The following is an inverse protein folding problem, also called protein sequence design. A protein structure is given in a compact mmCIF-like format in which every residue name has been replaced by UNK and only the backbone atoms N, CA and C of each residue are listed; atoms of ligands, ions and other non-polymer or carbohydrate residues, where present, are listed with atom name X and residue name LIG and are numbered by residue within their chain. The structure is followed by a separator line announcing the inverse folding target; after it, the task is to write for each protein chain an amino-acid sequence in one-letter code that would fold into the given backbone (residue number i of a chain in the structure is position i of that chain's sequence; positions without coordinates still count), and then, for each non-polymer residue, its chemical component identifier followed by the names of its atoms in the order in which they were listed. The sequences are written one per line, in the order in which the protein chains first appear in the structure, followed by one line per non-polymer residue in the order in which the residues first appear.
data_IF_686701949189
#
_entry.id   IF_686701949189
#
_cell.length_a   1.000
_cell.length_b   1.000
_cell.length_c   1.000
_cell.angle_alpha   90.00
_cell.angle_beta   90.00
_cell.angle_gamma   90.00
#
_symmetry.space_group_name_H-M   'P 1'
#
loop_
_entity.id
_entity.type
_entity.pdbx_description
1 polymer ?
#
# COMPACT_ATOMS: atom_id res chain seq x y z
N UNK A 1 -51.78 15.75 11.56
CA UNK A 1 -50.90 16.45 10.84
C UNK A 1 -50.10 14.96 11.04
N UNK A 2 -49.62 14.49 10.34
CA UNK A 2 -48.70 13.36 10.51
C UNK A 2 -47.23 13.58 10.34
N UNK A 3 -46.30 13.47 11.65
CA UNK A 3 -45.39 14.01 11.71
C UNK A 3 -44.28 13.23 10.97
N UNK A 4 -43.54 13.91 9.95
CA UNK A 4 -42.31 12.51 9.33
C UNK A 4 -41.08 12.36 10.12
N UNK A 5 -40.86 12.29 10.64
CA UNK A 5 -38.97 11.91 10.80
C UNK A 5 -38.09 11.74 9.96
N UNK A 6 -37.57 12.65 10.05
CA UNK A 6 -35.99 12.07 8.74
C UNK A 6 -35.14 11.78 9.81
N UNK A 7 -34.97 10.36 9.27
CA UNK A 7 -33.97 9.72 10.10
C UNK A 7 -32.37 9.75 9.19
N UNK A 8 -31.57 10.77 10.05
CA UNK A 8 -30.15 10.89 9.29
C UNK A 8 -29.27 9.62 9.06
N UNK A 9 -29.24 9.24 8.08
CA UNK A 9 -28.33 8.00 8.42
C UNK A 9 -26.62 8.78 8.36
N UNK A 10 -25.85 8.58 9.61
CA UNK A 10 -24.72 9.03 9.98
C UNK A 10 -23.71 7.67 9.32
N UNK A 11 -23.14 7.75 8.25
CA UNK A 11 -22.32 6.98 7.42
C UNK A 11 -21.21 6.52 9.15
N UNK A 12 -20.83 5.41 9.63
CA UNK A 12 -20.11 5.64 10.22
C UNK A 12 -18.47 5.03 9.33
N UNK A 13 -17.73 6.16 9.37
CA UNK A 13 -16.25 6.15 8.56
C UNK A 13 -15.85 4.86 8.77
N UNK A 14 -14.99 3.79 8.71
CA UNK A 14 -14.49 2.80 9.31
C UNK A 14 -13.19 3.58 9.72
N UNK A 15 -12.35 3.39 11.09
CA UNK A 15 -11.18 4.12 11.24
C UNK A 15 -10.50 3.18 10.62
N UNK A 16 -9.61 3.41 9.49
CA UNK A 16 -8.84 2.86 8.91
C UNK A 16 -7.64 3.35 10.03
N UNK A 17 -6.44 1.90 10.67
CA UNK A 17 -5.85 2.16 11.05
C UNK A 17 -4.47 2.37 10.70
N UNK A 18 -3.63 3.64 10.97
CA UNK A 18 -2.18 3.86 9.98
C UNK A 18 -0.92 3.53 11.06
N UNK A 19 -0.09 2.54 10.72
CA UNK A 19 0.90 2.01 11.42
C UNK A 19 1.94 3.13 11.01
N UNK A 20 2.90 4.03 11.34
CA UNK A 20 4.31 4.95 10.96
C UNK A 20 5.66 3.38 11.45
N UNK A 21 6.80 3.72 10.70
CA UNK A 21 7.97 3.00 11.08
C UNK A 21 7.39 2.01 11.67
N UNK A 22 7.29 0.62 11.99
CA UNK A 22 6.93 -0.06 12.00
C UNK A 22 6.54 -1.41 11.15
N UNK A 23 5.95 -1.92 10.55
CA UNK A 23 5.11 -2.58 9.66
C UNK A 23 6.30 -2.74 8.30
N UNK A 24 6.94 -1.64 8.03
CA UNK A 24 7.33 -2.23 6.92
C UNK A 24 9.22 -1.90 7.23
N UNK A 25 10.25 -2.91 6.82
CA UNK A 25 11.23 -2.86 7.44
C UNK A 25 12.54 -3.24 6.26
N UNK A 26 13.49 -2.40 6.26
CA UNK A 26 14.47 -3.04 5.53
C UNK A 26 15.96 -3.81 6.27
N UNK A 27 16.23 -5.12 5.01
CA UNK A 27 16.87 -5.78 5.50
C UNK A 27 18.26 -5.63 4.52
N UNK A 28 19.62 -5.99 5.15
CA UNK A 28 20.61 -6.45 4.18
C UNK A 28 21.40 -8.09 4.13
N UNK A 29 21.88 -8.43 3.34
CA UNK A 29 22.96 -9.75 3.08
C UNK A 29 21.50 -10.65 3.29
N UNK A 30 20.64 -11.03 2.97
CA UNK A 30 19.85 -11.69 3.05
C UNK A 30 19.68 -12.88 2.25
N UNK A 31 19.38 -14.03 2.96
CA UNK A 31 19.54 -15.40 2.09
C UNK A 31 17.66 -15.48 1.68
N UNK A 32 17.54 -15.90 0.35
CA UNK A 32 16.42 -16.38 -0.25
C UNK A 32 16.23 -17.55 -0.88
N UNK A 33 15.18 -18.21 -0.12
CA UNK A 33 15.23 -19.63 -0.78
C UNK A 33 14.27 -20.09 -2.08
N UNK A 34 14.78 -20.30 -2.98
CA UNK A 34 14.03 -20.17 -4.64
C UNK A 34 15.10 -21.01 -5.31
N UNK A 35 14.28 -21.15 -6.74
CA UNK A 35 15.16 -22.14 -7.85
C UNK A 35 15.89 -20.90 -8.16
N UNK A 36 17.53 -21.40 -7.95
CA UNK A 36 18.38 -20.25 -7.94
C UNK A 36 19.37 -19.49 -7.42
N UNK A 37 19.08 -20.26 -6.06
CA UNK A 37 19.05 -20.11 -4.43
C UNK A 37 20.47 -18.92 -4.31
N UNK A 38 20.29 -18.11 -3.69
CA UNK A 38 21.46 -16.64 -3.91
C UNK A 38 21.12 -15.76 -2.78
N UNK A 39 22.53 -15.07 -2.65
CA UNK A 39 22.13 -13.82 -1.28
C UNK A 39 21.63 -12.65 -2.27
N UNK A 40 20.70 -11.99 -1.67
CA UNK A 40 20.00 -10.72 -2.28
C UNK A 40 21.10 -9.50 -1.38
N UNK A 41 21.10 -8.53 -2.03
CA UNK A 41 21.90 -7.68 -1.19
C UNK A 41 20.60 -7.12 -0.30
N UNK A 42 19.67 -6.96 -0.66
CA UNK A 42 18.87 -6.37 0.22
C UNK A 42 17.51 -6.99 0.23
N UNK A 43 16.74 -7.14 1.40
CA UNK A 43 14.57 -7.48 1.54
C UNK A 43 14.04 -6.11 1.62
N UNK A 44 13.17 -5.93 1.35
CA UNK A 44 11.94 -5.14 1.75
C UNK A 44 11.07 -6.05 2.31
N UNK A 45 10.42 -5.91 3.61
CA UNK A 45 9.51 -6.39 4.03
C UNK A 45 8.32 -5.49 4.86
N UNK A 46 7.13 -6.41 4.69
CA UNK A 46 5.73 -5.95 5.03
C UNK A 46 4.48 -6.84 6.03
N UNK A 47 4.41 -6.45 7.21
CA UNK A 47 3.35 -6.97 7.89
C UNK A 47 2.29 -6.94 6.95
N UNK A 48 1.45 -8.17 6.69
CA UNK A 48 0.45 -8.43 5.80
C UNK A 48 -1.29 -7.86 6.89
N UNK A 49 -0.74 -7.89 8.56
CA UNK A 49 -1.71 -7.22 9.26
C UNK A 49 -1.42 -6.61 10.31
N UNK A 50 -2.69 -5.76 10.76
CA UNK A 50 -2.57 -4.56 11.67
C UNK A 50 -1.79 -5.07 12.88
N UNK A 51 -0.90 -4.49 13.80
CA UNK A 51 -0.37 -5.03 15.06
C UNK A 51 -1.57 -5.90 16.07
N UNK A 52 -1.31 -6.61 16.48
CA UNK A 52 -0.11 -7.48 16.78
C UNK A 52 -0.29 -8.52 15.77
N UNK A 53 -1.01 -8.58 14.84
CA UNK A 53 -1.05 -9.59 13.55
C UNK A 53 0.64 -9.81 13.12
N UNK A 54 0.82 -11.05 12.60
CA UNK A 54 2.67 -11.49 12.54
C UNK A 54 2.23 -12.44 11.13
N UNK A 55 2.29 -11.60 9.81
CA UNK A 55 2.98 -12.41 8.94
C UNK A 55 3.30 -11.26 8.04
N UNK A 56 4.39 -11.45 7.80
CA UNK A 56 5.25 -10.72 7.05
C UNK A 56 4.97 -11.37 5.47
N UNK A 57 5.41 -10.49 4.49
CA UNK A 57 6.19 -10.81 2.69
C UNK A 57 7.35 -9.80 2.61
N UNK A 58 8.24 -10.72 1.74
CA UNK A 58 8.85 -9.85 1.43
C UNK A 58 9.31 -9.89 -0.28
N UNK A 59 10.02 -8.85 -0.80
CA UNK A 59 10.91 -8.90 -1.97
C UNK A 59 12.57 -8.73 -1.30
N UNK A 60 12.96 -9.32 -2.22
CA UNK A 60 14.38 -9.55 -2.27
C UNK A 60 14.99 -9.04 -3.96
N UNK A 61 16.26 -7.66 -4.16
CA UNK A 61 16.91 -7.26 -4.47
C UNK A 61 18.45 -6.96 -4.51
N UNK A 62 18.64 -6.77 -5.78
CA UNK A 62 20.66 -6.58 -5.46
C UNK A 62 20.46 -5.11 -5.70
N UNK A 63 21.71 -4.61 -5.27
CA UNK A 63 22.36 -2.98 -5.96
C UNK A 63 23.63 -3.85 -7.27
N UNK A 64 23.06 -2.98 -8.10
CA UNK A 64 24.17 -3.04 -8.86
C UNK A 64 24.49 -1.22 -9.82
N UNK A 65 25.13 -0.82 -8.68
CA UNK A 65 25.55 0.64 -8.81
C UNK A 65 25.08 1.46 -8.20
N UNK A 66 23.95 2.10 -9.51
CA UNK A 66 22.73 3.02 -9.03
C UNK A 66 21.47 2.31 -9.35
N UNK A 67 21.27 0.98 -10.12
CA UNK A 67 20.04 0.30 -10.23
C UNK A 67 19.71 -1.22 -9.04
N UNK A 68 18.89 -0.71 -8.67
CA UNK A 68 17.72 -1.69 -8.10
C UNK A 68 17.81 -3.04 -9.17
N UNK A 69 17.69 -4.20 -8.75
CA UNK A 69 17.65 -5.92 -9.68
C UNK A 69 16.54 -6.14 -8.62
N UNK A 70 15.42 -6.48 -9.36
CA UNK A 70 15.03 -7.52 -8.75
C UNK A 70 15.32 -8.86 -8.96
N UNK A 71 15.08 -9.74 -8.15
CA UNK A 71 15.44 -11.58 -7.56
C UNK A 71 14.51 -12.24 -7.36
N UNK A 72 13.57 -11.64 -6.05
CA UNK A 72 12.92 -13.29 -5.70
C UNK A 72 11.62 -11.97 -4.90
N UNK A 73 10.46 -13.32 -4.31
CA UNK A 73 9.56 -12.34 -3.66
C UNK A 73 8.94 -13.60 -2.88
N UNK A 74 7.92 -13.59 -1.52
CA UNK A 74 7.82 -14.47 -1.33
C UNK A 74 6.60 -15.17 -1.82
N UNK A 75 6.05 -16.08 -2.03
CA UNK A 75 4.88 -16.93 -2.95
C UNK A 75 3.85 -16.93 -2.32
N UNK A 76 3.94 -17.05 -0.43
CA UNK A 76 2.96 -17.40 0.40
C UNK A 76 2.43 -15.81 0.50
N UNK A 77 1.15 -15.12 0.69
CA UNK A 77 1.39 -14.09 0.97
C UNK A 77 1.45 -12.54 -0.07
N UNK A 78 1.18 -11.87 -1.12
CA UNK A 78 1.53 -11.16 -2.07
C UNK A 78 2.23 -9.64 -1.43
N UNK A 79 2.70 -9.03 -1.89
CA UNK A 79 3.69 -8.17 -1.22
C UNK A 79 4.03 -7.46 -2.66
N UNK A 80 3.30 -6.27 -3.41
CA UNK A 80 3.34 -5.48 -4.88
C UNK A 80 3.88 -4.02 -4.46
N UNK A 81 5.00 -4.10 -4.97
CA UNK A 81 6.29 -2.75 -4.62
C UNK A 81 6.13 -1.81 -6.26
N UNK A 82 5.56 -0.48 -5.87
CA UNK A 82 5.87 0.52 -6.94
C UNK A 82 7.01 1.18 -6.86
N UNK A 83 7.21 1.99 -8.11
CA UNK A 83 7.59 2.97 -7.81
C UNK A 83 6.80 4.24 -7.39
N UNK A 84 7.31 5.29 -6.06
CA UNK A 84 6.25 6.19 -6.77
C UNK A 84 6.80 7.68 -6.09
N UNK A 85 6.00 8.84 -5.77
CA UNK A 85 6.75 9.87 -5.75
C UNK A 85 6.16 10.87 -4.13
N UNK A 86 6.21 11.49 -3.57
CA UNK A 86 5.74 12.42 -2.84
C UNK A 86 4.33 13.12 -3.06
N UNK A 87 3.20 12.68 -2.01
CA UNK A 87 2.38 13.20 -2.67
C UNK A 87 0.83 12.42 -3.29
N UNK A 88 1.64 11.18 -4.17
CA UNK A 88 0.87 10.50 -4.87
C UNK A 88 -0.12 9.81 -4.03
N UNK A 89 -1.37 9.69 -4.80
CA UNK A 89 -2.52 8.69 -3.93
C UNK A 89 -2.40 7.47 -4.84
N UNK A 90 -1.62 6.78 -3.47
CA UNK A 90 -1.19 5.36 -3.80
C UNK A 90 -2.61 4.46 -3.35
N UNK A 91 -3.68 4.24 -4.19
CA UNK A 91 -4.67 3.41 -4.04
C UNK A 91 -5.39 2.23 -4.76
N UNK A 92 -5.66 1.24 -4.58
CA UNK A 92 -6.13 0.06 -5.82
C UNK A 92 -6.63 0.48 -6.63
N UNK A 93 -7.45 1.81 -6.71
CA UNK A 93 -7.82 2.03 -7.84
C UNK A 93 -6.71 3.03 -9.08
N UNK A 94 -5.45 3.79 -8.28
CA UNK A 94 -4.55 4.04 -8.74
C UNK A 94 -3.97 3.40 -9.56
N UNK A 95 -3.52 2.41 -8.62
CA UNK A 95 -2.62 1.16 -8.76
C UNK A 95 -3.24 0.05 -10.70
N UNK A 96 -5.00 0.46 -10.35
CA UNK A 96 -5.49 -0.37 -11.28
C UNK A 96 -5.41 0.11 -12.94
N UNK A 97 -5.04 1.58 -12.82
CA UNK A 97 -5.48 2.40 -13.74
C UNK A 97 -3.55 1.99 -14.40
N UNK A 98 -2.95 1.72 -13.66
CA UNK A 98 -1.48 1.67 -13.91
C UNK A 98 -0.43 2.93 -14.07
N UNK A 99 -0.86 3.76 -12.86
CA UNK A 99 -0.11 5.14 -12.40
C UNK A 99 1.61 4.95 -11.88
N UNK A 100 1.32 3.31 -11.60
CA UNK A 100 2.72 3.59 -10.98
C UNK A 100 3.60 1.97 -11.89
N UNK A 101 5.19 2.32 -11.45
CA UNK A 101 6.10 1.41 -12.44
C UNK A 101 6.17 0.04 -10.84
N UNK A 102 5.27 -1.10 -11.23
CA UNK A 102 5.85 -2.11 -10.34
C UNK A 102 7.27 -2.99 -10.77
N UNK A 103 7.67 -3.49 -9.00
CA UNK A 103 9.26 -4.00 -9.61
C UNK A 103 8.72 -5.39 -8.96
N UNK A 104 8.54 -6.24 -9.79
CA UNK A 104 8.41 -7.78 -9.42
C UNK A 104 8.71 -8.91 -10.69
N UNK A 105 9.55 -8.39 -11.71
CA UNK A 105 10.51 -9.54 -12.36
C UNK A 105 11.46 -9.73 -11.79
N UNK A 106 11.72 -11.08 -12.47
CA UNK A 106 13.29 -11.37 -12.36
C UNK A 106 14.42 -10.37 -13.16
N UNK A 107 15.42 -10.31 -12.65
CA UNK A 107 16.34 -9.42 -13.37
C UNK A 107 15.70 -8.17 -14.10
N UNK A 108 14.29 -7.60 -13.44
CA UNK A 108 14.11 -5.94 -13.51
C UNK A 108 15.34 -5.39 -13.14
N UNK A 109 15.81 -4.27 -13.94
CA UNK A 109 16.75 -2.89 -13.25
C UNK A 109 15.90 -1.94 -13.58
N UNK A 110 15.98 -1.27 -12.45
CA UNK A 110 15.60 0.40 -12.12
C UNK A 110 17.02 1.36 -12.00
N UNK A 111 17.55 2.44 -12.54
CA UNK A 111 17.76 3.39 -11.54
C UNK A 111 17.17 3.88 -10.70
N UNK A 112 17.70 4.44 -9.79
CA UNK A 112 17.29 4.97 -8.70
C UNK A 112 18.45 6.19 -8.29
N UNK A 113 17.71 7.17 -7.88
CA UNK A 113 18.36 8.76 -7.35
C UNK A 113 19.40 8.42 -6.51
N UNK A 114 20.39 9.10 -6.74
CA UNK A 114 20.93 9.44 -5.23
C UNK A 114 20.53 9.78 -4.79
N UNK A 115 20.15 9.70 -3.05
CA UNK A 115 19.23 10.40 -1.92
C UNK A 115 18.14 9.74 -1.86
N UNK A 116 16.98 10.56 -1.60
CA UNK A 116 15.51 9.71 -1.16
C UNK A 116 14.89 9.19 -2.33
N UNK A 117 14.06 8.42 -1.99
CA UNK A 117 13.19 7.95 -3.03
C UNK A 117 11.63 7.14 -2.61
N UNK A 118 10.50 7.15 -3.23
CA UNK A 118 10.03 6.19 -2.59
C UNK A 118 9.60 4.65 -3.05
N UNK A 119 9.16 4.03 -2.40
CA UNK A 119 8.05 2.74 -3.18
C UNK A 119 6.72 3.23 -2.28
N UNK A 120 5.58 2.99 -2.82
CA UNK A 120 4.56 2.37 -2.70
C UNK A 120 4.52 0.84 -2.46
N UNK A 121 3.34 0.42 -1.36
CA UNK A 121 3.28 -0.73 -1.44
C UNK A 121 2.44 -1.59 -1.07
N UNK A 122 1.60 -1.94 -2.28
CA UNK A 122 0.31 -3.15 -1.46
C UNK A 122 0.68 -4.80 -1.18
N UNK A 123 -0.31 -4.99 -0.05
CA UNK A 123 -0.15 -6.39 0.25
C UNK A 123 -1.91 -6.73 1.08
N UNK A 124 -1.72 -8.08 0.54
CA UNK A 124 -2.89 -9.02 1.23
C UNK A 124 -2.84 -10.16 1.49
N UNK A 125 -4.13 -10.62 2.15
CA UNK A 125 -4.01 -11.54 2.47
C UNK A 125 -4.39 -13.12 1.44
N UNK A 126 -3.67 -14.10 1.68
CA UNK A 126 -3.89 -15.03 0.62
C UNK A 126 -5.07 -16.31 1.44
N UNK A 127 -5.53 -15.50 2.22
CA UNK A 127 -7.14 -17.04 2.83
C UNK A 127 -8.00 -16.10 2.87
N UNK A 128 -8.33 -15.74 2.45
CA UNK A 128 -9.89 -15.10 2.14
C UNK A 128 -10.40 -14.00 2.86
N UNK A 129 -9.42 -13.29 3.72
CA UNK A 129 -10.00 -12.30 4.25
C UNK A 129 -9.36 -11.14 3.50
N UNK A 130 -10.27 -10.31 2.80
CA UNK A 130 -9.94 -9.23 2.09
C UNK A 130 -9.21 -7.84 3.05
N UNK A 131 -8.62 -8.16 3.59
CA UNK A 131 -7.53 -7.55 4.33
C UNK A 131 -7.20 -6.64 3.22
N UNK A 132 -6.48 -5.29 2.80
CA UNK A 132 -5.70 -5.03 2.13
C UNK A 132 -4.93 -3.84 2.87
N UNK A 133 -3.65 -4.41 2.78
CA UNK A 133 -2.69 -3.27 3.75
C UNK A 133 -2.30 -2.22 1.90
N UNK A 134 -1.82 -1.04 2.31
CA UNK A 134 -1.20 0.29 1.66
C UNK A 134 -0.95 0.58 2.48
N UNK A 135 1.14 0.84 1.56
CA UNK A 135 1.89 1.73 2.60
C UNK A 135 2.45 2.64 1.57
N UNK A 136 3.64 2.93 2.47
CA UNK A 136 4.67 3.64 1.35
C UNK A 136 6.09 3.78 2.22
N UNK A 137 7.17 3.28 1.44
CA UNK A 137 8.73 3.74 2.11
C UNK A 137 9.72 4.31 1.71
N UNK A 138 9.88 5.68 2.55
CA UNK A 138 10.76 6.37 1.67
C UNK A 138 12.66 5.98 2.36
N UNK A 139 12.98 5.33 1.14
CA UNK A 139 14.57 4.88 1.18
C UNK A 139 15.61 5.96 0.70
N UNK A 140 16.47 5.87 0.60
CA UNK A 140 18.15 6.84 0.52
C UNK A 140 18.79 6.02 0.22
N UNK A 141 19.48 6.44 -1.00
CA UNK A 141 20.41 5.93 -1.39
C UNK A 141 21.60 6.63 -1.41
N UNK A 142 22.69 6.10 -0.54
CA UNK A 142 23.81 6.74 -0.28
C UNK A 142 24.78 6.66 -1.19
N UNK A 143 24.48 6.33 -2.31
CA UNK A 143 25.60 5.55 -3.33
C UNK A 143 26.31 4.06 -3.00
N UNK A 144 26.39 3.64 -2.04
CA UNK A 144 27.02 2.81 -1.31
C UNK A 144 26.03 1.89 -0.88
N UNK A 145 25.16 2.52 -0.21
CA UNK A 145 24.25 1.42 0.43
C UNK A 145 22.84 2.18 0.48
N UNK A 146 21.49 1.06 1.20
CA UNK A 146 20.65 1.79 1.23
C UNK A 146 19.99 1.76 2.57
N UNK A 147 19.09 2.91 2.86
CA UNK A 147 18.83 3.22 4.34
C UNK A 147 16.73 3.13 4.18
N UNK A 148 16.08 2.35 5.16
CA UNK A 148 15.14 3.23 5.30
C UNK A 148 14.80 3.90 6.61
N UNK A 149 14.57 5.36 5.87
CA UNK A 149 14.22 6.52 6.46
C UNK A 149 13.03 6.67 7.04
N UNK A 150 11.73 6.12 6.72
CA UNK A 150 10.61 6.52 6.82
C UNK A 150 9.91 5.28 6.27
N UNK A 151 8.75 5.27 7.15
CA UNK A 151 7.34 4.12 6.32
C UNK A 151 6.28 4.53 6.60
N UNK A 152 5.39 4.37 6.28
CA UNK A 152 3.51 4.04 6.45
C UNK A 152 2.85 3.47 6.06
N UNK A 153 1.89 2.63 6.43
CA UNK A 153 0.89 1.58 6.13
C UNK A 153 -0.66 1.95 6.64
N UNK A 154 -1.25 1.77 6.09
CA UNK A 154 -2.78 1.67 6.55
C UNK A 154 -3.51 -0.03 6.16
N UNK A 155 -4.11 -0.21 7.03
CA UNK A 155 -5.13 -1.59 6.91
C UNK A 155 -6.84 -1.03 6.91
N UNK A 156 -7.52 -1.76 5.91
CA UNK A 156 -8.84 -1.20 5.72
C UNK A 156 -9.12 0.31 4.93
N UNK A 157 -8.20 0.36 4.69
CA UNK A 157 -8.34 1.96 3.73
C UNK A 157 -8.34 1.37 2.37
N UNK A 158 -9.02 2.42 1.47
CA UNK A 158 -8.65 2.34 0.14
C UNK A 158 -7.41 2.60 -0.22
N UNK A 159 -6.52 3.22 0.06
CA UNK A 159 -5.33 3.65 0.07
C UNK A 159 -4.41 4.53 0.88
N UNK A 160 -3.63 5.12 1.19
CA UNK A 160 -2.24 5.75 1.70
C UNK A 160 -2.09 7.24 0.44
N UNK A 161 -1.74 8.59 0.98
CA UNK A 161 -1.10 9.75 -0.20
C UNK A 161 0.43 9.35 0.86
N UNK A 162 1.17 9.07 -0.68
CA UNK A 162 2.75 8.46 -0.09
C UNK A 162 3.39 9.71 0.53
N UNK A 163 4.17 9.51 1.61
CA UNK A 163 5.24 10.57 2.08
C UNK A 163 4.13 10.86 3.59
N UNK A 164 3.07 10.56 3.66
CA UNK A 164 1.94 11.12 4.78
C UNK A 164 1.77 9.58 5.44
N UNK A 165 0.69 10.43 6.55
CA UNK A 165 -0.18 9.34 7.55
C UNK A 165 -1.65 9.51 7.06
N UNK A 166 -1.88 10.28 6.08
CA UNK A 166 -3.11 10.51 5.06
C UNK A 166 -3.48 9.73 4.64
N UNK A 167 -4.88 9.11 4.90
CA UNK A 167 -5.79 7.26 3.98
C UNK A 167 -6.37 8.40 3.61
N UNK A 168 -6.58 7.83 2.13
CA UNK A 168 -6.85 8.33 0.66
C UNK A 168 -9.22 8.15 1.89
N UNK A 169 -9.42 8.97 1.57
CA UNK A 169 -10.82 8.64 1.28
C UNK A 169 -11.31 7.72 0.78
N UNK A 170 -12.95 7.11 0.95
CA UNK A 170 -13.33 5.96 0.40
C UNK A 170 -14.37 6.98 -0.53
N UNK A 171 -14.51 6.98 -1.79
CA UNK A 171 -14.84 7.31 -2.66
C UNK A 171 -16.59 7.45 -2.02
N UNK A 172 -16.50 8.84 -1.26
CA UNK A 172 -18.34 8.83 -0.04
C UNK A 172 -19.32 7.85 -1.09
N UNK A 173 -19.79 7.27 0.15
CA UNK A 173 -21.12 6.97 -0.14
C UNK A 173 -22.41 8.15 -0.59
N UNK A 174 -21.59 9.74 -0.29
CA UNK A 174 -22.66 11.14 -0.28
C UNK A 174 -23.37 11.05 -1.19
N UNK A 175 -22.50 10.56 -2.74
CA UNK A 175 -23.66 10.65 -3.92
C UNK A 175 -24.67 9.96 -4.10
N UNK A 176 -24.76 8.56 -3.43
CA UNK A 176 -25.56 7.42 -3.26
C UNK A 176 -26.52 8.00 -2.36
N UNK A 177 -25.84 8.26 -1.46
CA UNK A 177 -27.19 8.92 -0.59
C UNK A 177 -27.67 9.66 -1.50
N UNK A 178 -26.99 10.93 -1.60
CA UNK A 178 -28.31 11.67 -2.31
C UNK A 178 -29.00 11.43 -3.51
N UNK A 179 -28.71 10.26 -4.41
CA UNK A 179 -29.58 9.67 -5.39
C UNK A 179 -30.28 9.00 -4.36
N UNK A 180 -30.18 8.28 -3.45
CA UNK A 180 -31.60 7.65 -2.47
C UNK A 180 -32.30 8.48 -2.22
N UNK A 181 -32.05 9.89 -1.32
CA UNK A 181 -32.85 10.72 -0.70
C UNK A 181 -33.39 11.47 -2.21
N UNK A 182 -33.10 11.75 -3.05
CA UNK A 182 -33.50 12.43 -4.43
C UNK A 182 -34.72 11.13 -4.84
N UNK A 183 -34.44 9.78 -5.35
CA UNK A 183 -35.58 8.91 -5.11
C UNK A 183 -36.96 8.79 -4.13
N UNK A 184 -36.25 8.84 -2.72
CA UNK A 184 -37.14 8.72 -1.85
C UNK A 184 -38.31 10.13 -1.86
N UNK A 185 -37.65 11.45 -1.90
CA UNK A 185 -38.24 12.63 -2.49
C UNK A 185 -39.32 12.72 -3.35
N UNK A 186 -38.86 11.57 -4.70
CA UNK A 186 -39.62 11.75 -5.79
C UNK A 186 -40.72 11.06 -5.45
N UNK A 187 -40.98 9.46 -4.82
CA UNK A 187 -42.30 8.77 -4.38
C UNK A 187 -43.12 9.08 -3.63
N UNK A 188 -42.81 10.74 -2.91
CA UNK A 188 -43.57 11.41 -2.24
C UNK A 188 -44.56 12.33 -2.90
N UNK A 189 -44.37 12.57 -3.97
CA UNK A 189 -45.16 13.81 -4.55
C UNK A 189 -46.25 13.05 -5.97
N UNK A 190 -46.01 11.88 -6.45
CA UNK A 190 -46.59 10.52 -6.78
C UNK A 190 -47.95 10.01 -5.61
#
# INVERSE_FOLDING_TARGET
MKSCVLLLATALAANATVVSNQNIGLSSNVFYGGPGDGFADYSLTIEQYPPPGGSDTSIFFDRDGGNLVFRSMNLDGGSYWYFATLNDVFSGETIGQGGFTLFNQYDQSFAVPLGPFYFGVRTFSDFGENIQGFGWALLNNTGTDLQLVSSAITYDSPGIIVGTLTTVPEPGGLPLVAVAVGLAMRRRRS
#
